data_IF_289406390863
#
_entry.id   IF_289406390863
#
_cell.length_a   1.000
_cell.length_b   1.000
_cell.length_c   1.000
_cell.angle_alpha   90.00
_cell.angle_beta   90.00
_cell.angle_gamma   90.00
#
_symmetry.space_group_name_H-M   'P 1'
#
loop_
_entity.id
_entity.type
_entity.pdbx_description
1 polymer ?
#
# COMPACT_ATOMS: atom_id res chain seq x y z
N UNK A 1 -6.64 12.91 -9.35
CA UNK A 1 -5.29 13.57 -9.33
C UNK A 1 -4.75 12.61 -10.42
N UNK A 2 -3.79 14.01 -11.52
CA UNK A 2 -3.19 13.36 -12.70
C UNK A 2 -2.27 12.40 -12.39
N UNK A 3 -1.49 11.22 -12.46
CA UNK A 3 -0.50 10.47 -12.91
C UNK A 3 0.28 10.96 -13.18
N UNK A 4 0.52 11.69 -14.21
CA UNK A 4 1.91 12.69 -15.09
C UNK A 4 2.41 13.61 -13.56
N UNK A 5 1.88 14.30 -12.52
CA UNK A 5 2.45 14.74 -11.43
C UNK A 5 3.26 13.95 -10.14
N UNK A 6 2.55 12.94 -9.62
CA UNK A 6 3.29 11.93 -9.15
C UNK A 6 4.78 11.95 -9.79
N UNK A 7 4.84 11.24 -10.96
CA UNK A 7 6.53 10.89 -11.74
C UNK A 7 7.00 11.59 -11.78
N UNK A 8 6.53 12.96 -11.79
CA UNK A 8 7.52 13.97 -11.99
C UNK A 8 8.11 14.14 -10.27
N UNK A 9 7.58 13.81 -9.57
CA UNK A 9 8.34 14.47 -8.16
C UNK A 9 9.23 12.97 -7.68
N UNK A 10 9.05 11.60 -8.28
CA UNK A 10 9.82 10.84 -8.60
C UNK A 10 11.40 11.28 -9.21
N UNK A 11 10.72 11.46 -10.35
CA UNK A 11 12.36 11.99 -11.90
C UNK A 11 13.10 12.71 -11.08
N UNK A 12 12.50 13.66 -10.08
CA UNK A 12 13.63 15.43 -9.55
C UNK A 12 14.17 14.38 -8.78
N UNK A 13 14.05 13.17 -7.97
CA UNK A 13 14.94 12.48 -7.09
C UNK A 13 15.71 11.50 -6.89
N UNK A 14 15.43 10.85 -8.77
CA UNK A 14 16.32 9.90 -9.38
C UNK A 14 18.00 10.20 -10.26
N UNK A 15 18.53 10.92 -9.08
CA UNK A 15 20.01 10.52 -9.36
C UNK A 15 20.66 9.29 -9.46
N UNK A 16 21.90 9.87 -9.87
CA UNK A 16 22.22 8.11 -10.26
C UNK A 16 22.36 7.01 -8.86
N UNK A 17 22.22 6.12 -9.35
CA UNK A 17 22.11 4.66 -8.40
C UNK A 17 21.72 4.87 -7.17
N UNK A 18 19.61 4.98 -7.67
CA UNK A 18 18.65 4.62 -6.88
C UNK A 18 17.29 4.44 -7.39
N UNK A 19 16.76 3.66 -6.24
CA UNK A 19 15.75 3.14 -6.89
C UNK A 19 14.38 3.71 -6.48
N UNK A 20 13.21 3.63 -6.96
CA UNK A 20 11.70 4.24 -6.05
C UNK A 20 10.38 2.85 -6.49
N UNK A 21 9.79 3.09 -5.51
CA UNK A 21 8.94 2.16 -5.19
C UNK A 21 7.95 2.94 -5.83
N UNK A 22 7.12 2.39 -6.78
CA UNK A 22 5.82 3.34 -7.33
C UNK A 22 4.45 2.75 -7.52
N UNK A 23 3.31 3.18 -7.63
CA UNK A 23 2.16 2.57 -8.08
C UNK A 23 2.27 2.34 -9.32
N UNK A 24 2.11 0.79 -9.89
CA UNK A 24 1.90 0.46 -11.11
C UNK A 24 1.61 1.43 -12.35
N UNK A 25 3.45 1.75 -12.46
CA UNK A 25 3.72 2.46 -14.17
C UNK A 25 3.21 2.52 -15.40
N UNK A 26 2.18 1.25 -15.37
CA UNK A 26 1.61 0.83 -16.21
C UNK A 26 0.33 1.48 -17.13
N UNK A 27 0.40 2.55 -16.92
CA UNK A 27 -0.47 3.81 -18.03
C UNK A 27 0.34 4.30 -18.83
N UNK A 28 0.46 4.33 -20.03
CA UNK A 28 0.94 4.88 -21.25
C UNK A 28 1.33 6.22 -20.95
N UNK A 29 2.47 6.69 -20.75
CA UNK A 29 2.58 8.43 -20.36
C UNK A 29 4.41 8.62 -19.87
N UNK A 30 4.94 7.65 -19.77
CA UNK A 30 6.18 7.63 -19.14
C UNK A 30 7.19 7.84 -20.06
N UNK A 31 6.82 6.87 -21.42
CA UNK A 31 7.96 6.77 -22.98
C UNK A 31 8.04 8.43 -23.30
N UNK A 32 7.39 9.51 -23.25
CA UNK A 32 7.74 10.32 -24.04
C UNK A 32 7.80 11.93 -23.01
N UNK A 33 7.84 11.89 -22.44
CA UNK A 33 7.72 13.40 -21.44
C UNK A 33 9.06 13.96 -21.64
N UNK A 34 9.78 15.12 -22.37
CA UNK A 34 10.44 15.94 -22.50
C UNK A 34 11.31 16.53 -20.95
N UNK A 35 13.08 16.28 -21.06
CA UNK A 35 13.62 15.98 -20.37
C UNK A 35 13.94 14.73 -19.46
N UNK A 36 13.24 13.29 -19.85
CA UNK A 36 13.90 12.03 -19.46
C UNK A 36 14.94 11.29 -20.26
N UNK A 37 16.13 11.53 -19.75
CA UNK A 37 17.12 10.75 -20.23
C UNK A 37 16.12 9.05 -20.07
N UNK A 38 16.10 8.80 -21.65
CA UNK A 38 15.28 7.42 -21.60
C UNK A 38 14.93 6.40 -20.57
N UNK A 39 13.60 6.60 -20.26
CA UNK A 39 13.26 5.23 -19.43
C UNK A 39 13.54 4.04 -20.60
N UNK A 40 14.16 3.05 -20.26
CA UNK A 40 14.48 1.80 -20.97
C UNK A 40 13.44 0.50 -20.30
N UNK A 41 12.38 0.44 -20.82
CA UNK A 41 11.68 -0.99 -20.58
C UNK A 41 12.78 -2.25 -20.86
N UNK A 42 12.65 -2.62 -19.48
CA UNK A 42 13.97 -3.61 -19.52
C UNK A 42 13.29 -5.67 -20.35
N UNK A 43 12.99 -5.07 -21.39
CA UNK A 43 12.65 -6.34 -21.79
C UNK A 43 11.63 -7.34 -21.71
N UNK A 44 11.62 -7.32 -20.03
CA UNK A 44 10.09 -8.73 -19.46
C UNK A 44 9.59 -7.43 -19.53
N UNK A 45 8.35 -8.19 -20.29
CA UNK A 45 6.56 -7.89 -19.25
C UNK A 45 6.26 -7.28 -17.88
N UNK A 46 6.98 -8.49 -17.03
CA UNK A 46 6.56 -8.67 -15.81
C UNK A 46 6.86 -8.64 -15.05
N UNK A 47 8.29 -7.56 -15.22
CA UNK A 47 9.53 -7.19 -14.18
C UNK A 47 8.82 -6.03 -13.15
N UNK A 48 8.06 -4.99 -14.02
CA UNK A 48 7.47 -3.88 -13.59
C UNK A 48 8.80 -3.41 -13.27
N UNK A 49 10.08 -3.27 -13.80
CA UNK A 49 11.25 -2.75 -13.71
C UNK A 49 11.39 -1.63 -15.03
N UNK A 50 11.70 -0.28 -14.48
CA UNK A 50 12.21 0.87 -15.20
C UNK A 50 13.46 1.33 -15.08
N UNK A 51 14.60 1.20 -15.96
CA UNK A 51 15.63 1.57 -15.98
C UNK A 51 15.82 3.11 -16.43
N UNK A 52 16.20 4.16 -15.92
CA UNK A 52 16.23 5.38 -16.23
C UNK A 52 17.77 5.22 -16.38
N UNK A 53 18.30 5.98 -17.46
CA UNK A 53 19.48 5.80 -18.61
C UNK A 53 20.54 7.03 -17.24
N UNK A 54 21.07 6.37 -16.50
CA UNK A 54 22.11 7.44 -15.59
C UNK A 54 23.57 6.46 -15.02
N UNK A 55 24.37 6.98 -14.75
CA UNK A 55 25.74 6.32 -14.63
C UNK A 55 25.93 6.92 -12.74
N UNK A 56 25.87 5.53 -12.29
CA UNK A 56 25.28 4.05 -12.11
C UNK A 56 23.57 4.59 -12.44
N UNK A 57 23.24 3.73 -13.05
CA UNK A 57 22.21 3.42 -13.16
C UNK A 57 20.81 4.05 -12.13
N UNK A 58 19.45 4.19 -12.33
CA UNK A 58 17.84 4.51 -11.13
C UNK A 58 16.96 3.71 -11.86
N UNK A 59 16.24 3.47 -10.98
CA UNK A 59 15.20 2.47 -11.86
C UNK A 59 13.69 2.92 -10.79
N UNK A 60 12.60 2.74 -11.56
CA UNK A 60 11.35 2.48 -10.64
C UNK A 60 10.75 1.18 -10.78
N UNK A 61 10.54 0.94 -9.47
CA UNK A 61 9.76 -0.51 -9.76
C UNK A 61 8.71 -0.05 -9.71
N UNK A 62 7.22 -1.27 -9.85
CA UNK A 62 6.18 -1.04 -9.63
C UNK A 62 5.95 -2.15 -8.63
N UNK A 63 4.99 -2.04 -7.68
CA UNK A 63 4.92 -2.59 -6.25
C UNK A 63 3.39 -2.62 -6.64
N UNK A 64 3.04 -3.58 -5.53
CA UNK A 64 1.77 -4.16 -5.19
C UNK A 64 1.71 -4.21 -3.29
N UNK A 65 0.34 -4.11 -2.83
CA UNK A 65 -0.01 -4.10 -1.56
C UNK A 65 -0.59 -5.11 -0.94
N UNK A 66 0.65 -6.52 -1.41
CA UNK A 66 0.43 -7.87 -0.62
C UNK A 66 0.93 -8.57 -0.27
N UNK A 67 1.04 -9.20 0.72
CA UNK A 67 2.00 -10.09 1.53
C UNK A 67 3.26 -10.20 0.61
N UNK A 68 4.56 -9.97 1.05
CA UNK A 68 5.70 -10.20 0.53
C UNK A 68 5.92 -11.51 -0.39
N UNK A 69 5.70 -12.62 0.78
CA UNK A 69 5.94 -14.20 1.20
C UNK A 69 4.88 -14.34 -0.48
N UNK A 70 3.49 -13.87 -0.61
CA UNK A 70 2.64 -14.11 -2.08
C UNK A 70 3.61 -14.09 -3.17
N UNK A 71 4.20 -13.25 -3.23
CA UNK A 71 4.61 -13.09 -4.70
C UNK A 71 5.89 -12.40 -4.62
N UNK A 72 7.00 -12.67 -3.85
CA UNK A 72 8.30 -12.63 -3.40
C UNK A 72 9.55 -13.44 -4.93
N UNK A 73 8.54 -14.94 -5.08
CA UNK A 73 9.24 -16.06 -5.46
C UNK A 73 9.11 -15.34 -6.83
N UNK A 74 8.16 -14.56 -7.29
CA UNK A 74 7.19 -13.94 -8.70
C UNK A 74 8.47 -12.99 -9.16
N UNK A 75 8.86 -12.01 -7.95
CA UNK A 75 9.62 -10.70 -8.40
C UNK A 75 10.72 -11.23 -9.01
N UNK A 76 11.25 -10.62 -10.41
CA UNK A 76 12.25 -10.82 -11.32
C UNK A 76 13.53 -10.64 -10.74
N UNK A 77 14.60 -11.52 -10.88
CA UNK A 77 15.75 -11.13 -10.45
C UNK A 77 16.45 -9.51 -10.38
N UNK A 78 16.11 -9.14 -12.27
CA UNK A 78 16.40 -7.45 -12.49
C UNK A 78 16.19 -6.65 -11.25
N UNK A 79 14.65 -7.25 -10.77
CA UNK A 79 14.36 -6.08 -9.91
C UNK A 79 14.89 -5.76 -8.34
N UNK A 80 15.25 -7.34 -8.36
CA UNK A 80 15.65 -7.70 -7.14
C UNK A 80 17.00 -7.15 -6.98
N UNK A 81 17.83 -7.45 -8.18
CA UNK A 81 19.37 -6.51 -8.38
C UNK A 81 19.53 -5.22 -8.42
N UNK A 82 18.54 -4.76 -9.34
CA UNK A 82 18.18 -3.09 -9.17
C UNK A 82 18.45 -2.50 -7.65
N UNK A 83 17.51 -3.48 -6.88
CA UNK A 83 17.23 -3.17 -5.29
C UNK A 83 18.57 -2.84 -4.88
N UNK A 84 19.19 -3.95 -4.76
CA UNK A 84 20.27 -4.80 -3.79
C UNK A 84 21.45 -3.55 -4.39
N UNK A 85 21.57 -3.43 -5.76
CA UNK A 85 23.06 -2.35 -5.93
C UNK A 85 22.43 -0.67 -5.45
N UNK A 86 21.19 -0.27 -5.47
CA UNK A 86 21.05 0.92 -5.35
C UNK A 86 21.41 1.28 -3.81
N UNK A 87 21.74 2.39 -3.58
CA UNK A 87 22.37 3.23 -2.32
C UNK A 87 21.16 3.78 -1.83
N UNK A 88 20.05 4.37 -2.62
CA UNK A 88 18.59 4.97 -2.04
C UNK A 88 17.32 4.32 -2.42
N UNK A 89 16.56 4.72 -1.58
CA UNK A 89 15.73 3.86 -1.96
C UNK A 89 14.39 4.47 -1.17
N UNK A 90 13.65 5.11 -2.34
CA UNK A 90 12.24 6.38 -2.38
C UNK A 90 11.07 5.38 -2.36
N UNK A 91 10.58 5.45 -1.39
CA UNK A 91 8.61 5.13 -1.24
C UNK A 91 7.97 5.43 -1.30
N UNK A 92 6.67 5.70 -1.77
CA UNK A 92 5.58 6.09 -1.33
C UNK A 92 5.23 6.85 -0.65
N UNK A 93 5.34 6.09 0.66
CA UNK A 93 5.10 6.94 1.78
C UNK A 93 6.38 5.95 3.08
N UNK A 94 6.35 6.86 3.98
CA UNK A 94 7.13 6.42 5.11
C UNK A 94 6.58 5.29 6.46
N UNK A 95 6.59 4.20 5.87
CA UNK A 95 5.48 2.88 6.57
C UNK A 95 6.23 2.67 7.81
N UNK A 96 7.58 3.08 7.93
CA UNK A 96 8.00 2.24 9.26
C UNK A 96 7.93 3.41 10.31
N UNK A 97 7.68 4.83 9.89
CA UNK A 97 7.55 5.64 10.95
C UNK A 97 6.11 5.92 11.61
N UNK A 98 5.79 5.59 12.50
CA UNK A 98 4.77 5.26 13.10
C UNK A 98 4.12 6.48 13.39
N UNK A 99 4.89 7.84 12.73
CA UNK A 99 3.84 9.17 13.09
C UNK A 99 2.89 8.98 11.34
N UNK A 100 3.62 7.95 10.60
CA UNK A 100 2.98 8.56 9.39
C UNK A 100 1.75 7.18 9.39
N UNK A 101 2.26 6.22 9.60
CA UNK A 101 1.33 5.32 10.61
C UNK A 101 -0.44 5.51 10.82
N UNK A 102 0.37 6.24 11.83
CA UNK A 102 -1.08 7.02 12.85
C UNK A 102 -2.02 7.72 11.99
N UNK A 103 -1.14 9.11 10.96
CA UNK A 103 -1.69 9.47 10.26
C UNK A 103 -2.51 9.02 9.07
N UNK A 104 -2.09 7.93 8.43
CA UNK A 104 -3.21 7.55 7.83
C UNK A 104 -4.32 6.41 8.72
N UNK A 105 -4.19 5.90 9.74
CA UNK A 105 -4.91 6.00 10.60
C UNK A 105 -6.42 6.90 10.71
N UNK A 106 -5.92 8.01 11.11
CA UNK A 106 -6.65 9.30 11.44
C UNK A 106 -7.04 9.59 10.10
N UNK A 107 -6.43 9.77 9.17
CA UNK A 107 -7.49 10.15 7.97
C UNK A 107 -8.63 9.23 7.41
N UNK A 108 -8.96 8.43 8.12
CA UNK A 108 -9.14 7.11 7.44
C UNK A 108 -10.96 7.76 8.04
N UNK A 109 -10.75 8.31 9.28
CA UNK A 109 -12.14 8.91 10.14
C UNK A 109 -13.05 9.33 9.40
N UNK A 110 -14.71 9.43 9.59
CA UNK A 110 -15.54 10.35 9.91
C UNK A 110 -15.26 11.51 10.64
N UNK A 111 -15.32 13.12 10.02
CA UNK A 111 -15.23 13.99 10.74
C UNK A 111 -15.87 13.29 12.78
N UNK A 112 -14.94 14.44 13.59
CA UNK A 112 -15.64 14.27 14.79
C UNK A 112 -17.08 14.36 15.12
N UNK A 113 -17.64 13.72 15.93
CA UNK A 113 -19.10 13.19 16.51
C UNK A 113 -19.76 13.18 15.05
N UNK A 114 -19.38 11.98 14.10
CA UNK A 114 -20.14 11.11 12.87
C UNK A 114 -19.71 10.02 13.32
N UNK A 115 -20.74 9.36 13.13
CA UNK A 115 -20.70 7.74 13.17
C UNK A 115 -21.18 7.26 11.75
N UNK A 116 -20.69 6.30 11.42
CA UNK A 116 -20.95 5.26 9.93
C UNK A 116 -22.40 5.27 9.76
N UNK A 117 -23.08 5.12 11.13
CA UNK A 117 -24.71 5.02 11.08
C UNK A 117 -25.22 6.51 10.53
N UNK A 118 -24.58 7.13 10.84
CA UNK A 118 -24.78 8.77 9.92
C UNK A 118 -24.98 8.87 8.37
N UNK A 119 -24.48 8.35 7.97
CA UNK A 119 -24.13 7.92 6.48
C UNK A 119 -24.49 7.00 5.76
N UNK A 120 -24.93 6.09 5.85
CA UNK A 120 -25.32 4.94 5.52
C UNK A 120 -26.47 4.67 5.76
N UNK A 121 -27.59 3.94 5.09
CA UNK A 121 -28.82 3.41 4.75
C UNK A 121 -28.91 2.36 5.99
N UNK A 122 -29.76 2.45 6.48
CA UNK A 122 -29.77 1.36 8.14
C UNK A 122 -29.64 -0.47 8.10
N UNK A 123 -30.35 -0.41 6.66
CA UNK A 123 -30.66 -1.75 5.88
C UNK A 123 -28.89 -2.33 5.78
N UNK A 124 -28.04 -1.29 5.09
CA UNK A 124 -26.75 -1.12 4.99
C UNK A 124 -25.66 -1.58 6.29
N UNK A 125 -26.40 -0.89 7.00
CA UNK A 125 -25.36 -0.61 8.66
C UNK A 125 -25.30 -2.05 8.88
N UNK A 126 -26.51 -2.97 9.13
CA UNK A 126 -27.08 -3.93 9.81
C UNK A 126 -26.75 -5.03 9.32
N UNK A 127 -26.26 -5.24 7.75
CA UNK A 127 -26.00 -6.02 7.25
C UNK A 127 -24.30 -6.07 7.29
N UNK A 128 -23.57 -5.25 7.38
CA UNK A 128 -22.51 -4.64 8.02
C UNK A 128 -22.11 -5.23 9.26
N UNK A 129 -22.54 -4.83 10.17
CA UNK A 129 -22.88 -5.39 11.59
C UNK A 129 -22.89 -6.73 11.87
N UNK A 130 -23.68 -7.31 11.04
CA UNK A 130 -23.48 -8.64 11.01
C UNK A 130 -22.79 -9.61 10.48
N UNK A 131 -22.34 -8.85 9.55
CA UNK A 131 -20.65 -9.23 8.85
C UNK A 131 -20.20 -9.57 9.89
N UNK A 132 -19.40 -8.57 10.37
CA UNK A 132 -18.88 -8.17 11.20
C UNK A 132 -18.08 -8.95 12.54
N UNK A 133 -19.80 -9.19 13.04
CA UNK A 133 -19.92 -10.40 13.96
C UNK A 133 -19.54 -11.17 13.41
N UNK A 134 -19.88 -12.33 12.54
CA UNK A 134 -19.71 -13.15 11.74
C UNK A 134 -18.03 -13.34 11.68
N UNK A 135 -17.52 -12.02 11.24
CA UNK A 135 -16.20 -12.46 11.13
C UNK A 135 -15.33 -12.39 11.91
N UNK A 136 -15.83 -11.74 13.13
CA UNK A 136 -15.53 -12.21 14.72
C UNK A 136 -15.28 -13.36 15.16
N UNK A 137 -17.05 -14.16 14.74
CA UNK A 137 -16.33 -15.64 15.47
C UNK A 137 -16.02 -16.24 14.86
N UNK A 138 -15.41 -16.01 12.98
CA UNK A 138 -14.54 -17.11 12.61
C UNK A 138 -12.93 -16.93 12.64
N UNK A 139 -12.13 -15.59 13.47
CA UNK A 139 -11.53 -15.47 13.74
C UNK A 139 -10.46 -16.62 14.17
N UNK A 140 -10.76 -17.04 15.44
CA UNK A 140 -10.46 -18.19 15.81
C UNK A 140 -10.15 -19.74 15.36
N UNK A 141 -10.94 -19.60 14.08
CA UNK A 141 -10.65 -20.86 13.30
C UNK A 141 -10.12 -20.14 11.74
N UNK A 142 -9.72 -19.06 11.50
CA UNK A 142 -8.97 -18.43 10.12
C UNK A 142 -7.34 -18.48 10.92
N UNK A 143 -7.22 -18.08 11.57
CA UNK A 143 -5.86 -17.91 12.39
C UNK A 143 -4.91 -19.05 12.63
N UNK A 144 -3.62 -18.87 11.78
CA UNK A 144 -2.38 -19.77 11.75
C UNK A 144 -1.76 -20.19 13.64
N UNK A 145 -1.25 -21.35 13.76
CA UNK A 145 -0.45 -21.82 15.17
C UNK A 145 0.77 -20.67 15.11
N UNK A 146 1.22 -20.28 14.11
CA UNK A 146 2.59 -19.07 14.41
C UNK A 146 1.88 -18.18 14.79
N UNK A 147 1.18 -17.35 14.57
CA UNK A 147 0.09 -15.95 14.95
C UNK A 147 -0.40 -16.08 16.50
N UNK A 148 -0.54 -17.14 16.89
CA UNK A 148 -1.08 -17.50 18.07
C UNK A 148 0.55 -18.17 19.14
N UNK A 149 1.65 -18.45 18.31
CA UNK A 149 2.42 -18.58 19.04
C UNK A 149 3.20 -17.24 19.43
N UNK A 150 2.94 -16.31 18.05
CA UNK A 150 3.80 -14.89 18.67
C UNK A 150 2.86 -14.15 19.43
N UNK A 151 1.87 -14.47 20.20
CA UNK A 151 1.36 -13.55 21.25
C UNK A 151 -0.02 -13.07 20.65
N UNK A 152 -0.50 -13.30 19.31
CA UNK A 152 -2.09 -13.04 18.69
C UNK A 152 -2.94 -13.83 19.07
N UNK A 153 -3.91 -12.83 19.70
CA UNK A 153 -5.01 -13.59 20.12
C UNK A 153 -6.29 -13.11 18.99
N UNK A 154 -7.52 -13.47 18.87
CA UNK A 154 -8.24 -13.20 18.08
C UNK A 154 -9.39 -11.86 18.09
N UNK A 155 -9.36 -11.75 19.43
CA UNK A 155 -9.84 -10.55 19.18
C UNK A 155 -8.98 -9.24 19.04
N UNK A 156 -7.55 -9.41 19.78
CA UNK A 156 -6.63 -8.43 19.58
C UNK A 156 -6.66 -8.00 17.60
N UNK A 157 -6.45 -9.23 16.99
CA UNK A 157 -6.40 -9.32 15.39
C UNK A 157 -7.18 -8.90 15.02
N UNK A 158 -8.74 -8.85 15.55
CA UNK A 158 -9.73 -8.28 14.90
C UNK A 158 -9.99 -7.01 15.34
N UNK A 159 -9.57 -6.77 16.20
CA UNK A 159 -9.84 -5.19 16.75
C UNK A 159 -8.52 -4.04 15.97
N UNK A 160 -7.21 -5.16 15.66
CA UNK A 160 -6.38 -4.10 14.84
C UNK A 160 -6.48 -3.99 13.01
N UNK A 161 -7.98 -5.26 12.65
CA UNK A 161 -8.39 -4.78 11.68
C UNK A 161 -9.25 -3.76 11.46
N UNK A 162 -10.27 -4.52 12.25
CA UNK A 162 -11.92 -3.54 12.04
C UNK A 162 -11.91 -3.11 13.11
N UNK A 163 -11.71 -2.94 14.34
CA UNK A 163 -11.59 -1.48 15.35
C UNK A 163 -11.81 -0.68 15.06
N UNK A 164 -12.69 0.63 15.81
CA UNK A 164 -13.53 1.37 15.55
C UNK A 164 -14.28 1.82 14.18
N UNK A 165 -14.49 0.67 13.52
CA UNK A 165 -15.02 0.53 12.30
C UNK A 165 -16.31 1.51 11.96
N UNK A 166 -17.04 1.69 12.97
CA UNK A 166 -18.49 3.11 13.33
C UNK A 166 -17.95 4.27 13.09
N UNK A 167 -16.47 4.17 13.21
CA UNK A 167 -15.58 5.89 12.98
C UNK A 167 -14.96 5.86 11.80
N UNK A 168 -14.78 4.89 10.81
CA UNK A 168 -14.83 5.04 9.33
C UNK A 168 -15.05 5.57 8.45
N UNK A 169 -14.64 6.07 7.22
CA UNK A 169 -15.47 6.75 6.16
C UNK A 169 -15.98 5.44 5.29
N UNK A 170 -17.27 5.73 4.73
CA UNK A 170 -17.78 4.24 3.66
C UNK A 170 -16.71 3.57 3.01
N UNK A 171 -15.31 4.38 2.45
CA UNK A 171 -15.36 3.90 1.31
C UNK A 171 -13.89 3.02 2.41
N UNK A 172 -13.39 3.57 3.35
CA UNK A 172 -12.00 2.51 4.21
C UNK A 172 -13.01 1.26 4.57
N UNK A 173 -14.30 1.27 5.09
CA UNK A 173 -14.87 0.30 5.35
C UNK A 173 -15.27 -0.67 4.43
N UNK A 174 -15.47 0.00 2.98
CA UNK A 174 -15.40 -1.29 2.11
C UNK A 174 -14.60 -2.05 1.78
N UNK A 175 -13.01 -0.98 1.96
CA UNK A 175 -11.66 -1.66 1.34
C UNK A 175 -11.35 -2.41 2.74
N UNK A 176 -11.79 -2.66 3.82
CA UNK A 176 -11.50 -3.12 4.99
C UNK A 176 -12.49 -4.64 5.16
N UNK A 177 -13.46 -4.68 4.92
CA UNK A 177 -14.36 -5.57 4.82
C UNK A 177 -13.74 -6.19 3.42
N UNK A 178 -13.56 -5.83 2.52
CA UNK A 178 -12.62 -6.78 1.20
C UNK A 178 -11.56 -7.22 2.05
N UNK A 179 -10.95 -6.95 3.19
CA UNK A 179 -9.69 -7.77 3.41
C UNK A 179 -10.07 -8.35 4.79
N UNK A 180 -11.15 -9.07 4.97
CA UNK A 180 -11.69 -10.06 5.61
C UNK A 180 -11.95 -11.47 5.21
N UNK A 181 -11.79 -12.50 4.37
CA UNK A 181 -10.96 -12.77 4.32
C UNK A 181 -9.91 -14.34 5.18
N UNK A 182 -10.89 -15.47 4.93
CA UNK A 182 -9.89 -16.40 5.68
C UNK A 182 -7.76 -16.63 5.13
N UNK A 183 -8.05 -16.20 3.94
CA UNK A 183 -6.55 -16.34 3.20
C UNK A 183 -5.68 -14.87 3.35
N UNK A 184 -6.74 -13.85 3.83
CA UNK A 184 -6.45 -12.24 4.28
C UNK A 184 -5.80 -12.63 5.39
N UNK A 185 -6.62 -12.92 6.34
CA UNK A 185 -6.42 -13.33 8.16
C UNK A 185 -5.38 -13.73 8.43
N UNK A 186 -5.41 -15.17 7.77
CA UNK A 186 -3.86 -15.73 7.71
C UNK A 186 -2.98 -15.41 7.49
N UNK A 187 -2.82 -14.49 6.55
CA UNK A 187 -0.95 -13.28 6.27
C UNK A 187 -1.42 -12.34 6.83
N UNK A 188 -1.72 -12.20 7.82
CA UNK A 188 -2.01 -10.97 9.07
C UNK A 188 -1.09 -11.26 9.82
N UNK A 189 0.18 -10.06 9.80
CA UNK A 189 1.95 -10.26 10.50
C UNK A 189 2.77 -10.31 9.39
N UNK A 190 2.14 -10.85 8.34
CA UNK A 190 3.59 -10.77 7.07
C UNK A 190 3.50 -9.27 6.72
N UNK A 191 3.97 -8.42 6.27
CA UNK A 191 4.43 -7.78 5.78
C UNK A 191 4.09 -7.11 4.29
N UNK A 192 3.38 -6.33 3.76
CA UNK A 192 3.11 -6.44 2.66
C UNK A 192 4.31 -6.44 1.85
N UNK A 193 4.55 -6.00 0.15
CA UNK A 193 5.95 -5.93 -0.39
C UNK A 193 6.93 -4.41 -0.37
N UNK A 194 5.99 -3.83 0.08
CA UNK A 194 6.52 -2.17 0.33
C UNK A 194 7.09 -1.84 1.85
N UNK A 195 6.53 -2.43 2.58
CA UNK A 195 6.64 -2.64 3.59
C UNK A 195 8.26 -3.34 3.98
N UNK A 196 7.78 -4.60 3.70
CA UNK A 196 9.46 -5.35 3.55
C UNK A 196 10.26 -5.13 3.06
N UNK A 197 10.22 -4.17 2.10
CA UNK A 197 11.35 -3.52 1.04
C UNK A 197 12.20 -2.52 1.99
N UNK A 198 11.05 -1.54 2.62
CA UNK A 198 11.63 -0.52 3.41
C UNK A 198 12.57 -1.30 4.92
N UNK A 199 11.67 -2.87 5.65
CA UNK A 199 12.50 -3.02 6.37
C UNK A 199 13.90 -3.61 5.78
N UNK A 200 14.21 -4.05 4.24
CA UNK A 200 15.33 -4.72 3.92
C UNK A 200 16.29 -3.43 3.80
N UNK A 201 15.49 -2.01 3.33
CA UNK A 201 16.77 -1.41 3.01
C UNK A 201 17.34 -0.44 4.68
N UNK A 202 16.56 -0.76 5.43
CA UNK A 202 17.40 -0.11 6.88
C UNK A 202 18.22 -1.14 7.09
N UNK A 203 17.54 -2.77 6.99
CA UNK A 203 18.74 -3.63 7.38
C UNK A 203 19.63 -4.02 6.71
N UNK A 204 19.66 -3.29 5.19
CA UNK A 204 21.02 -3.14 4.61
C UNK A 204 21.49 -1.32 4.58
N UNK A 205 20.93 -0.88 5.65
CA UNK A 205 21.40 0.73 6.10
C UNK A 205 21.31 1.09 4.88
N UNK A 206 20.87 1.39 3.70
CA UNK A 206 20.33 1.98 2.57
C UNK A 206 20.01 3.32 2.76
N UNK A 207 19.86 4.36 1.93
CA UNK A 207 19.27 5.86 2.75
C UNK A 207 17.73 5.64 1.78
N UNK A 208 16.80 5.98 2.96
CA UNK A 208 15.55 5.98 2.33
C UNK A 208 14.71 7.10 2.84
N UNK A 209 13.59 6.91 1.78
CA UNK A 209 12.75 8.31 1.96
C UNK A 209 11.30 8.10 1.14
N UNK A 210 10.61 8.89 1.77
CA UNK A 210 8.88 9.14 1.04
C UNK A 210 8.95 10.20 0.10
N UNK A 211 8.21 9.84 -1.20
CA UNK A 211 8.25 11.07 -1.72
C UNK A 211 6.86 11.49 -1.80
N UNK A 212 5.72 10.47 -0.87
CA UNK A 212 4.51 11.39 -0.71
C UNK A 212 4.05 11.51 0.46
N UNK A 213 2.68 12.41 1.03
CA UNK A 213 2.11 12.60 1.88
C UNK A 213 1.21 11.95 2.11
N UNK A 214 0.61 11.91 3.78
CA UNK A 214 -0.67 10.72 3.88
C UNK A 214 -1.80 11.63 3.41
N UNK A 215 -1.68 12.92 3.15
CA UNK A 215 -2.99 13.71 2.47
C UNK A 215 -2.98 12.92 0.80
N UNK A 216 -2.25 12.77 0.13
CA UNK A 216 -2.14 12.29 -0.75
C UNK A 216 -2.76 11.28 -0.98
N UNK A 217 -2.82 10.41 0.00
CA UNK A 217 -3.15 9.05 -0.47
C UNK A 217 -4.78 8.93 0.21
N UNK A 218 -5.45 9.87 0.98
CA UNK A 218 -6.62 9.72 1.85
C UNK A 218 -7.58 10.71 1.27
N UNK A 219 -7.01 12.05 0.75
CA UNK A 219 -8.23 12.95 -0.12
C UNK A 219 -8.39 12.07 -1.43
N UNK A 220 -7.98 11.69 -2.43
CA UNK A 220 -8.85 10.79 -3.42
C UNK A 220 -9.57 9.95 -3.04
N UNK A 221 -9.55 8.98 -1.66
CA UNK A 221 -10.82 8.13 -1.35
C UNK A 221 -11.44 9.01 -0.63
N UNK A 222 -11.06 10.23 0.04
CA UNK A 222 -11.81 10.78 0.98
C UNK A 222 -13.47 11.32 0.01
N UNK A 223 -12.67 12.20 -1.07
CA UNK A 223 -13.70 13.15 -1.80
C UNK A 223 -14.57 12.36 -3.21
N UNK A 224 -14.46 10.62 -2.42
CA UNK A 224 -15.35 10.12 -3.19
C UNK A 224 -16.60 10.22 -3.07
N UNK A 225 -17.37 10.10 -4.47
CA UNK A 225 -19.08 10.72 -3.90
C UNK A 225 -19.49 9.60 -5.36
N UNK A 226 -21.08 9.54 -4.94
CA UNK A 226 -22.19 8.87 -6.10
C UNK A 226 -21.91 9.50 -6.89
N UNK A 227 -21.74 10.44 -7.43
CA UNK A 227 -21.76 11.12 -8.69
C UNK A 227 -20.61 10.64 -9.58
N UNK A 228 -19.44 10.28 -9.04
CA UNK A 228 -18.29 9.55 -9.77
C UNK A 228 -18.26 8.46 -10.14
N UNK A 229 -19.05 7.46 -9.67
CA UNK A 229 -19.20 5.63 -9.91
C UNK A 229 -20.55 5.74 -10.79
N UNK A 230 -20.98 6.59 -12.06
CA UNK A 230 -21.81 6.39 -13.08
C UNK A 230 -20.97 6.39 -14.22
N UNK A 231 -20.11 5.06 -14.58
CA UNK A 231 -19.37 5.35 -16.03
C UNK A 231 -20.78 3.86 -16.34
#
# INVERSE_FOLDING_TARGET
MSWVFELKEYLKLMQTGRIALVRNPRKEGVISMPGLDLIIYDGDPFSFLWTIKRNPPSYLFGTIHVPYTKVWDSIPDNAKQAFAISTHVYFELDLVNPTTVSALSSCQMLPHGKNLSDVLPGDLYSRLKRHLEYVRGMMPHWMTKDQRGRGLYADYLFNAIAGNWERKRPVWVMLMVNSLTESDVRSRGVPVLDLYLAQEAERLRKKTAAVEKVEEQCLPLNGLNFSQVSG
#
